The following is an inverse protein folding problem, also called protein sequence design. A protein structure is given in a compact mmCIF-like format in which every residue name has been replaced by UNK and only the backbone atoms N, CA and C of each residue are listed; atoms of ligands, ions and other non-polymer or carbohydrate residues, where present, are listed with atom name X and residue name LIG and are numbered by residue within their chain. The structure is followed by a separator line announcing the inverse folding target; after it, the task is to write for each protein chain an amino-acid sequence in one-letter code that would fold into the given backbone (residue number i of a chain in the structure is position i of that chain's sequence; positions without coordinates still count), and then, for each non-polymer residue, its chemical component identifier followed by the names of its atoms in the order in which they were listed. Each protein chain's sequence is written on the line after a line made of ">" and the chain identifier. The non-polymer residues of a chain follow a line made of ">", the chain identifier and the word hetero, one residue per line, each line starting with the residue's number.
data_IF_029806340181
#
_entry.id   IF_029806340181
#
_cell.length_a   1.000
_cell.length_b   1.000
_cell.length_c   1.000
_cell.angle_alpha   90.00
_cell.angle_beta   90.00
_cell.angle_gamma   90.00
#
_symmetry.space_group_name_H-M   'P 1'
#
loop_
_entity.id
_entity.type
_entity.pdbx_description
1 polymer ?
#
# COMPACT_ATOMS: atom_id res chain seq x y z
N UNK A 1 -16.19 5.53 -12.18
CA UNK A 1 -15.42 5.54 -11.14
C UNK A 1 -14.37 6.38 -11.52
N UNK A 2 -13.96 7.11 -10.68
CA UNK A 2 -12.36 8.09 -10.95
C UNK A 2 -11.37 6.93 -9.75
N UNK A 3 -10.41 5.98 -10.64
CA UNK A 3 -9.13 5.22 -9.60
C UNK A 3 -8.80 6.29 -8.61
N UNK A 4 -8.38 5.85 -7.41
CA UNK A 4 -7.36 6.42 -6.77
C UNK A 4 -5.55 5.47 -6.92
N UNK A 5 -4.80 6.17 -7.84
CA UNK A 5 -3.69 5.26 -8.09
C UNK A 5 -2.10 5.45 -6.88
N UNK A 6 -2.81 3.75 -6.10
CA UNK A 6 -1.88 3.34 -5.29
C UNK A 6 -0.75 3.76 -5.41
N UNK A 7 0.50 3.72 -4.81
CA UNK A 7 1.81 4.02 -5.30
C UNK A 7 3.03 3.45 -4.29
N UNK A 8 4.12 3.01 -4.45
CA UNK A 8 5.16 2.54 -3.57
C UNK A 8 5.87 3.42 -3.37
N UNK A 9 5.88 3.90 -2.44
CA UNK A 9 6.55 5.14 -1.70
C UNK A 9 7.85 5.06 -0.96
N UNK A 10 8.79 5.39 -1.21
CA UNK A 10 9.90 5.18 -0.09
C UNK A 10 9.79 6.08 1.02
N UNK A 11 9.56 5.42 2.22
CA UNK A 11 9.69 6.05 3.34
C UNK A 11 11.19 6.60 4.20
N UNK A 12 11.05 7.60 4.81
CA UNK A 12 12.24 8.30 5.17
C UNK A 12 11.67 8.65 6.93
N UNK A 13 12.66 8.42 8.09
CA UNK A 13 12.81 8.65 8.95
C UNK A 13 13.68 9.55 9.29
N UNK A 14 13.76 11.02 9.92
CA UNK A 14 14.77 11.97 10.42
C UNK A 14 15.77 11.96 9.38
N UNK A 15 15.12 12.05 8.21
CA UNK A 15 16.31 12.31 6.62
C UNK A 15 16.77 10.70 5.77
N UNK A 16 17.02 9.83 6.69
CA UNK A 16 17.29 8.41 6.38
C UNK A 16 16.23 7.52 5.80
N UNK A 17 16.18 6.88 4.90
CA UNK A 17 15.84 5.78 4.02
C UNK A 17 14.86 5.00 5.33
N UNK A 18 14.31 4.60 5.19
CA UNK A 18 13.66 3.38 6.16
C UNK A 18 12.81 1.89 5.69
N UNK A 19 12.44 2.41 4.51
CA UNK A 19 11.82 1.24 3.58
C UNK A 19 10.73 1.63 2.44
N UNK A 20 9.63 0.74 2.37
CA UNK A 20 8.68 1.26 1.15
C UNK A 20 7.54 1.15 2.10
N UNK A 21 6.11 1.91 1.46
CA UNK A 21 5.13 1.62 1.86
C UNK A 21 3.97 2.12 1.30
N UNK A 22 3.14 2.00 0.99
CA UNK A 22 1.93 1.92 -0.07
C UNK A 22 1.46 3.09 0.34
N UNK A 23 1.13 4.15 -0.49
CA UNK A 23 0.66 4.98 -0.32
C UNK A 23 -0.81 5.24 -1.40
N UNK A 24 -2.14 6.12 -0.82
CA UNK A 24 -2.85 7.36 -1.93
C UNK A 24 -2.75 8.19 -1.43
N UNK A 25 -2.91 9.52 -2.39
CA UNK A 25 -2.76 10.57 -2.54
C UNK A 25 -1.68 11.52 -1.16
N UNK A 26 -0.29 10.76 -1.61
CA UNK A 26 0.75 10.78 -1.21
C UNK A 26 0.84 10.93 0.44
N UNK A 27 -0.52 10.33 0.90
CA UNK A 27 -0.30 9.52 2.47
C UNK A 27 -0.55 7.89 2.22
N UNK A 28 0.50 7.30 3.45
CA UNK A 28 0.59 5.62 3.62
C UNK A 28 -1.02 5.70 4.40
N UNK A 29 -1.28 4.32 3.74
CA UNK A 29 -2.19 3.47 3.98
C UNK A 29 -2.30 2.48 5.51
N UNK A 30 -3.23 2.89 6.39
CA UNK A 30 -2.49 2.82 7.86
C UNK A 30 -2.82 1.44 7.88
N UNK A 31 -2.20 0.45 9.14
CA UNK A 31 -1.92 -0.75 9.86
C UNK A 31 -1.35 -1.38 8.32
N UNK A 32 -0.39 -1.08 8.06
CA UNK A 32 0.82 -1.93 7.24
C UNK A 32 1.58 -2.53 8.07
N UNK A 33 1.90 -3.50 8.05
CA UNK A 33 2.85 -3.84 9.15
C UNK A 33 3.69 -4.70 8.15
N UNK A 34 3.94 -5.22 6.94
CA UNK A 34 4.98 -5.67 6.18
C UNK A 34 4.94 -5.57 4.98
N UNK A 35 5.76 -5.00 3.89
CA UNK A 35 5.60 -4.48 2.36
C UNK A 35 7.02 -5.07 1.71
N UNK A 36 6.85 -6.37 1.03
CA UNK A 36 7.69 -7.12 0.39
C UNK A 36 7.56 -6.66 -1.43
N UNK A 37 8.84 -7.31 -2.07
CA UNK A 37 8.37 -6.84 -3.50
C UNK A 37 9.26 -7.80 -4.26
N UNK A 38 9.07 -8.21 -5.38
CA UNK A 38 9.82 -9.41 -6.07
C UNK A 38 9.87 -8.59 -7.43
N UNK A 39 11.01 -7.99 -7.73
CA UNK A 39 11.19 -7.43 -9.13
C UNK A 39 12.22 -7.95 -9.88
N UNK A 40 12.08 -9.44 -10.70
CA UNK A 40 13.13 -9.85 -10.88
C UNK A 40 12.36 -10.21 -13.05
N UNK A 41 13.12 -9.81 -13.93
CA UNK A 41 13.76 -8.61 -13.79
C UNK A 41 12.99 -7.39 -13.81
N UNK A 42 13.65 -5.87 -13.71
CA UNK A 42 12.21 -4.86 -13.61
C UNK A 42 11.95 -4.61 -15.16
N UNK A 43 10.48 -4.70 -14.49
CA UNK A 43 9.20 -4.33 -15.86
C UNK A 43 8.79 -5.23 -15.89
N UNK A 44 9.01 -6.50 -16.08
CA UNK A 44 8.67 -8.01 -16.25
C UNK A 44 7.28 -8.69 -15.49
N UNK A 45 7.88 -8.57 -14.06
CA UNK A 45 6.83 -9.33 -13.50
C UNK A 45 6.71 -8.72 -11.66
N UNK A 46 7.23 -7.25 -11.81
CA UNK A 46 7.35 -6.60 -10.59
C UNK A 46 5.93 -6.75 -10.07
N UNK A 47 5.96 -7.57 -8.43
CA UNK A 47 4.59 -7.85 -7.58
C UNK A 47 5.07 -6.85 -6.28
N UNK A 48 4.25 -6.32 -5.66
CA UNK A 48 4.21 -5.77 -4.03
C UNK A 48 2.97 -6.99 -3.38
N UNK A 49 3.76 -7.52 -1.82
CA UNK A 49 3.17 -7.85 -1.09
C UNK A 49 2.83 -7.39 -0.19
N UNK A 50 1.61 -6.83 0.38
CA UNK A 50 1.71 -6.12 1.74
C UNK A 50 1.06 -7.07 2.83
N UNK A 51 1.37 -6.83 3.91
CA UNK A 51 0.20 -7.56 5.28
C UNK A 51 -0.39 -6.56 5.66
N UNK A 52 -1.26 -6.24 5.91
CA UNK A 52 -1.94 -5.65 6.87
C UNK A 52 -2.81 -5.78 7.86
N UNK A 53 -2.47 -5.43 9.41
CA UNK A 53 -3.10 -5.68 10.23
C UNK A 53 -4.27 -5.35 10.26
N UNK A 54 -5.31 -6.54 10.30
CA UNK A 54 -6.34 -5.85 10.36
C UNK A 54 -7.15 -6.01 11.51
N UNK A 55 -8.12 -4.82 11.68
CA UNK A 55 -9.12 -4.84 13.08
C UNK A 55 -10.24 -4.27 12.87
N UNK A 56 -10.90 -4.65 13.74
CA UNK A 56 -12.64 -4.27 13.70
C UNK A 56 -12.94 -3.18 13.32
N UNK A 57 -12.69 -1.78 13.01
CA UNK A 57 -12.35 -0.56 12.82
C UNK A 57 -12.39 -0.33 11.10
N UNK A 58 -11.83 -1.56 10.68
CA UNK A 58 -11.25 -1.38 9.14
C UNK A 58 -12.30 -2.09 8.42
N UNK A 59 -13.05 -2.95 9.12
CA UNK A 59 -14.55 -3.88 8.82
C UNK A 59 -15.57 -2.86 8.64
N UNK A 60 -16.12 -2.18 10.12
CA UNK A 60 -17.01 -1.49 10.69
C UNK A 60 -16.98 -0.31 9.54
N UNK A 61 -18.19 0.36 9.41
CA UNK A 61 -18.78 1.11 7.55
C UNK A 61 -18.04 0.98 6.80
N UNK A 62 -17.24 0.12 6.45
CA UNK A 62 -16.87 -0.29 5.34
C UNK A 62 -17.91 -0.19 4.24
N UNK A 63 -17.26 0.58 3.28
CA UNK A 63 -18.35 0.95 2.00
C UNK A 63 -18.35 -0.61 0.84
N UNK A 64 -19.58 -0.87 1.06
CA UNK A 64 -19.64 -1.26 -0.70
C UNK A 64 -19.49 -1.30 -1.74
N UNK A 65 -18.53 -1.63 -2.49
CA UNK A 65 -17.81 -1.59 -3.52
C UNK A 65 -18.45 -2.34 -4.82
N UNK A 66 -19.30 -1.78 -5.54
CA UNK A 66 -20.31 -2.18 -6.48
C UNK A 66 -19.03 -2.07 -7.89
N UNK A 67 -18.40 -3.17 -8.54
CA UNK A 67 -17.67 -3.55 -9.70
C UNK A 67 -18.73 -3.57 -10.89
N UNK A 68 -18.67 -2.87 -11.99
CA UNK A 68 -19.65 -3.05 -13.08
C UNK A 68 -19.12 -4.00 -13.98
#
# INVERSE_FOLDING_TARGET
>A
MKEQQVKLSKLFKSGRWFGYGLTVDGKLLSNQKEVSFTTTPLGENNSVVVEFECNLSMMADAPDIHLD
#
